data_IF_483304815527
#
_entry.id   IF_483304815527
#
_cell.length_a   1.000
_cell.length_b   1.000
_cell.length_c   1.000
_cell.angle_alpha   90.00
_cell.angle_beta   90.00
_cell.angle_gamma   90.00
#
_symmetry.space_group_name_H-M   'P 1'
#
loop_
_entity.id
_entity.type
_entity.pdbx_description
1 polymer ?
#
# COMPACT_ATOMS: atom_id res chain seq x y z
N UNK A 1 -1.19 3.83 -10.40
CA UNK A 1 -1.21 3.61 -9.58
C UNK A 1 -2.90 3.28 -9.95
N UNK A 2 -4.01 2.87 -8.89
CA UNK A 2 -5.53 2.33 -8.76
C UNK A 2 -5.96 3.19 -7.59
N UNK A 3 -5.23 3.09 -6.24
CA UNK A 3 -5.50 3.25 -5.20
C UNK A 3 -4.37 4.07 -4.50
N UNK A 4 -4.57 5.14 -4.13
CA UNK A 4 -3.51 5.95 -2.84
C UNK A 4 -3.75 5.94 -1.26
N UNK A 5 -2.98 5.55 -0.80
CA UNK A 5 -3.04 6.04 1.13
C UNK A 5 -1.50 6.82 1.21
N UNK A 6 -2.03 7.83 2.29
CA UNK A 6 -0.64 8.34 3.01
C UNK A 6 -0.72 9.03 4.28
N UNK A 7 0.57 8.25 4.54
CA UNK A 7 0.38 8.32 6.17
C UNK A 7 1.96 9.31 6.57
N UNK A 8 1.66 9.94 7.95
CA UNK A 8 2.67 10.69 8.24
C UNK A 8 2.99 12.22 7.96
N UNK A 9 3.70 12.95 8.25
CA UNK A 9 4.08 14.68 7.87
C UNK A 9 5.06 14.66 7.04
N UNK A 10 4.81 15.88 6.00
CA UNK A 10 6.13 16.01 4.92
C UNK A 10 7.23 16.03 5.52
N UNK A 11 7.45 16.82 6.56
CA UNK A 11 8.87 16.95 6.75
C UNK A 11 9.80 16.63 7.75
N UNK A 12 8.64 15.40 8.75
CA UNK A 12 9.46 14.41 9.27
C UNK A 12 9.49 12.87 8.70
N UNK A 13 8.47 12.45 8.27
CA UNK A 13 8.40 11.05 8.08
C UNK A 13 7.49 10.86 7.45
N UNK A 14 6.91 10.63 6.10
CA UNK A 14 6.15 10.43 5.30
C UNK A 14 5.87 9.19 4.82
N UNK A 15 5.44 8.34 4.22
CA UNK A 15 4.65 6.79 3.88
C UNK A 15 4.06 7.01 2.64
N UNK A 16 3.90 6.83 1.62
CA UNK A 16 2.95 6.75 0.31
C UNK A 16 2.98 4.73 0.02
N UNK A 17 1.40 4.62 0.23
CA UNK A 17 1.17 3.20 -0.14
C UNK A 17 0.20 3.37 -1.52
N UNK A 18 1.28 2.77 -2.56
CA UNK A 18 0.70 2.63 -4.48
C UNK A 18 0.28 1.17 -4.59
N UNK A 19 -1.50 0.91 -4.29
CA UNK A 19 -1.65 -0.23 -4.91
C UNK A 19 -1.80 -0.22 -6.77
N UNK A 20 -1.68 -0.87 -7.31
CA UNK A 20 -0.97 -0.35 -9.13
C UNK A 20 -2.25 -1.89 -9.80
N UNK A 21 -2.19 -1.48 -10.47
CA UNK A 21 -3.27 -2.21 -11.67
C UNK A 21 -2.63 -3.32 -12.20
N UNK A 22 -1.44 -3.17 -11.73
CA UNK A 22 -0.50 -4.58 -12.41
C UNK A 22 -0.76 -5.80 -11.17
N UNK A 23 -1.28 -5.66 -10.01
CA UNK A 23 -1.61 -6.68 -9.07
C UNK A 23 -0.59 -6.21 -7.71
N UNK A 24 0.56 -5.10 -8.26
CA UNK A 24 0.97 -4.95 -6.85
C UNK A 24 0.84 -3.90 -6.35
N UNK A 25 1.34 -4.00 -4.57
CA UNK A 25 1.40 -2.77 -3.62
C UNK A 25 2.71 -2.28 -3.58
N UNK A 26 2.81 -1.01 -3.61
CA UNK A 26 4.46 -0.18 -3.38
C UNK A 26 3.99 0.23 -2.27
N UNK A 27 5.12 0.60 -1.29
CA UNK A 27 5.68 1.08 0.00
C UNK A 27 6.51 2.48 -0.31
N UNK A 28 6.20 3.55 -0.47
CA UNK A 28 7.53 4.39 -0.95
C UNK A 28 7.67 4.90 0.61
N UNK A 29 9.19 5.32 0.77
CA UNK A 29 9.31 6.22 1.84
C UNK A 29 9.99 7.90 2.04
N UNK A 30 9.88 8.52 2.79
CA UNK A 30 11.15 9.77 2.73
C UNK A 30 12.00 9.70 2.42
N UNK A 31 12.87 10.07 1.30
CA UNK A 31 14.51 10.13 0.60
C UNK A 31 14.48 9.26 0.21
N UNK A 32 14.15 7.95 0.06
CA UNK A 32 13.77 6.92 -1.11
C UNK A 32 12.63 6.98 -2.09
N UNK A 33 13.00 7.24 -3.74
CA UNK A 33 11.82 7.60 -4.64
C UNK A 33 11.70 5.93 -5.20
N UNK A 34 12.86 4.82 -4.97
CA UNK A 34 12.49 3.42 -5.67
C UNK A 34 11.47 2.61 -4.42
N UNK A 35 10.39 2.09 -4.86
CA UNK A 35 9.71 1.26 -3.56
C UNK A 35 10.40 0.06 -3.32
N UNK A 36 10.89 0.63 -2.12
CA UNK A 36 11.35 -1.03 -1.17
C UNK A 36 10.82 -2.09 -1.00
N UNK A 37 9.45 -1.76 -0.96
CA UNK A 37 8.78 -3.35 -0.16
C UNK A 37 7.66 -3.25 -1.65
N UNK A 38 7.69 -4.43 -2.19
CA UNK A 38 6.87 -4.74 -2.83
C UNK A 38 6.06 -5.88 -2.09
N UNK A 39 4.74 -5.72 -2.59
CA UNK A 39 3.40 -6.51 -2.35
C UNK A 39 2.64 -7.31 -3.54
N UNK A 40 2.85 -8.69 -3.70
CA UNK A 40 1.84 -8.97 -4.77
C UNK A 40 0.67 -9.59 -4.13
N UNK A 41 -0.43 -9.05 -4.99
CA UNK A 41 -1.33 -9.61 -5.06
C UNK A 41 -2.11 -10.43 -6.30
N UNK A 42 -2.46 -11.54 -5.35
CA UNK A 42 -3.18 -12.43 -6.70
C UNK A 42 -4.50 -12.20 -7.59
N UNK A 43 -4.83 -11.06 -7.08
CA UNK A 43 -5.99 -10.01 -8.18
C UNK A 43 -5.85 -8.61 -8.17
N UNK A 44 -6.20 -7.97 -8.95
CA UNK A 44 -6.35 -6.42 -9.38
C UNK A 44 -7.31 -5.96 -8.00
N UNK A 45 -6.53 -5.04 -6.97
CA UNK A 45 -7.16 -4.45 -6.04
C UNK A 45 -8.37 -3.61 -6.31
N UNK A 46 -9.63 -3.27 -5.91
CA UNK A 46 -10.47 -3.00 -5.79
C UNK A 46 -10.92 -1.82 -4.74
N UNK A 47 -10.07 -1.68 -3.53
CA UNK A 47 -10.08 -1.04 -2.67
C UNK A 47 -9.02 -1.31 -1.75
N UNK A 48 -8.49 0.01 -0.89
CA UNK A 48 -7.29 0.24 -0.44
C UNK A 48 -7.60 1.03 0.78
N UNK A 49 -7.43 0.77 2.21
CA UNK A 49 -7.85 1.35 3.51
C UNK A 49 -7.00 0.92 4.51
N UNK A 50 -6.20 1.97 5.25
CA UNK A 50 -5.13 1.91 6.27
C UNK A 50 -5.84 2.29 8.16
N UNK A 51 -5.83 0.83 8.21
CA UNK A 51 -6.20 0.86 9.79
C UNK A 51 -4.58 0.60 10.99
N UNK A 52 -4.54 1.86 11.51
CA UNK A 52 -3.64 1.72 12.04
C UNK A 52 -2.46 1.48 11.98
N UNK A 53 -1.80 0.56 11.95
CA UNK A 53 -0.29 -0.47 11.38
C UNK A 53 -0.75 -1.40 10.42
N UNK A 54 -1.91 -1.14 10.01
CA UNK A 54 -2.40 -2.25 9.00
C UNK A 54 -2.80 -2.32 7.71
N UNK A 55 -3.01 -2.47 6.65
CA UNK A 55 -2.95 -2.27 5.57
C UNK A 55 -4.17 -3.18 4.53
N UNK A 56 -5.36 -2.70 4.48
CA UNK A 56 -6.39 -3.88 4.28
C UNK A 56 -6.91 -3.25 2.70
N UNK A 57 -6.46 -4.59 2.12
CA UNK A 57 -7.29 -4.68 0.40
C UNK A 57 -8.12 -5.11 -0.16
N UNK A 58 -9.35 -4.32 -0.11
CA UNK A 58 -9.95 -5.96 -1.37
C UNK A 58 -9.52 -5.80 -2.79
N UNK A 59 -9.59 -7.15 -3.06
CA UNK A 59 -9.55 -7.93 -4.51
C UNK A 59 -10.79 -8.04 -5.27
N UNK A 60 -10.47 -7.54 -6.01
CA UNK A 60 -11.24 -8.31 -7.81
C UNK A 60 -11.85 -9.58 -7.20
N UNK A 61 -11.24 -10.83 -6.61
CA UNK A 61 -11.44 -11.98 -6.67
C UNK A 61 -12.64 -12.06 -5.37
N UNK A 62 -12.82 -11.35 -4.44
CA UNK A 62 -13.74 -11.11 -3.59
C UNK A 62 -13.21 -11.62 -2.09
N UNK A 63 -12.04 -11.28 -2.33
CA UNK A 63 -10.94 -11.25 -1.44
C UNK A 63 -10.34 -10.83 -0.53
N UNK A 64 -10.62 -10.35 1.11
CA UNK A 64 -10.04 -8.89 1.59
C UNK A 64 -8.54 -9.49 2.37
N UNK A 65 -7.44 -8.79 2.10
CA UNK A 65 -6.13 -9.08 2.56
C UNK A 65 -5.63 -8.49 3.84
N UNK A 66 -5.24 -8.36 4.75
CA UNK A 66 -4.80 -7.38 5.80
C UNK A 66 -3.00 -8.02 5.81
N UNK A 67 -2.59 -6.59 5.20
CA UNK A 67 -1.10 -6.84 5.55
C UNK A 67 -0.18 -5.67 6.65
N UNK A 68 0.38 -6.26 7.52
CA UNK A 68 0.87 -5.16 8.38
C UNK A 68 2.44 -4.76 8.24
N UNK A 69 2.65 -3.72 8.26
CA UNK A 69 4.17 -2.64 7.79
C UNK A 69 4.92 -3.22 9.08
N UNK A 70 5.74 -3.96 9.02
CA UNK A 70 6.56 -4.70 10.23
C UNK A 70 7.33 -3.12 9.81
N UNK A 71 7.73 -2.78 11.22
CA UNK A 71 8.37 -1.28 11.77
C UNK A 71 10.11 -1.61 11.35
#
# INVERSE_FOLDING_TARGET
>A
PSFLDVSGVYDVEFRILAACRNGYIYLFRRGNPQPRNSIYLNSIAVGLERFGKNIIVGCMDSSLHCYTTKV
#
